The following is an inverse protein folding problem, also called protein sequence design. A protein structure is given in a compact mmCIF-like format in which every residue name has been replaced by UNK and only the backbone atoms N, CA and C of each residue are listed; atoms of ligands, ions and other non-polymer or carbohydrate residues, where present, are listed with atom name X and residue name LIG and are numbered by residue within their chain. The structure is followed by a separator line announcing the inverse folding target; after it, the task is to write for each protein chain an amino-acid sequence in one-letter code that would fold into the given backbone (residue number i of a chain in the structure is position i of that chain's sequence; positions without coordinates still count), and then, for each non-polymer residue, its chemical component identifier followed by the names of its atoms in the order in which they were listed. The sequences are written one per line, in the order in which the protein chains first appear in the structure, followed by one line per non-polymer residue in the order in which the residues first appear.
data_IF_283795137240
#
_entry.id   IF_283795137240
#
_cell.length_a   1.000
_cell.length_b   1.000
_cell.length_c   1.000
_cell.angle_alpha   90.00
_cell.angle_beta   90.00
_cell.angle_gamma   90.00
#
_symmetry.space_group_name_H-M   'P 1'
#
loop_
_entity.id
_entity.type
_entity.pdbx_description
1 polymer ?
#
# COMPACT_ATOMS: atom_id res chain seq x y z
N UNK A 1 -12.44 -13.87 0.51
CA UNK A 1 -13.53 -12.81 0.43
C UNK A 1 -12.22 -11.81 0.51
N UNK A 2 -12.74 -10.96 -0.50
CA UNK A 2 -12.37 -9.12 -0.32
C UNK A 2 -12.88 -8.38 1.42
N UNK A 3 -12.15 -7.54 2.04
CA UNK A 3 -12.92 -7.27 3.36
C UNK A 3 -14.04 -5.98 2.70
N UNK A 4 -14.86 -6.16 1.77
CA UNK A 4 -15.63 -5.06 1.73
C UNK A 4 -15.82 -4.33 2.32
N UNK A 5 -16.99 -4.82 3.62
CA UNK A 5 -17.49 -4.11 4.42
C UNK A 5 -16.58 -3.40 5.16
N UNK A 6 -15.57 -3.63 5.77
CA UNK A 6 -14.42 -2.61 6.46
C UNK A 6 -14.15 -1.98 4.97
N UNK A 7 -13.67 -2.12 4.25
CA UNK A 7 -13.67 -0.80 3.06
C UNK A 7 -14.21 -0.01 3.57
N UNK A 8 -15.76 -0.50 3.30
CA UNK A 8 -16.81 1.01 2.94
C UNK A 8 -16.89 1.16 4.31
N UNK A 9 -16.42 0.92 5.68
CA UNK A 9 -16.29 1.46 6.80
C UNK A 9 -14.85 2.23 6.98
N UNK A 10 -13.73 1.64 6.56
CA UNK A 10 -12.90 2.98 6.87
C UNK A 10 -12.76 3.61 5.94
N UNK A 11 -12.74 3.68 4.83
CA UNK A 11 -13.35 4.83 3.31
C UNK A 11 -14.05 6.26 3.74
N UNK A 12 -15.78 5.13 4.68
CA UNK A 12 -16.33 6.67 5.36
C UNK A 12 -16.03 6.89 6.60
N UNK A 13 -15.10 6.36 7.72
CA UNK A 13 -13.97 6.67 8.68
C UNK A 13 -13.04 8.42 8.92
N UNK A 14 -12.53 7.78 6.99
CA UNK A 14 -11.78 8.84 6.97
C UNK A 14 -12.19 10.40 6.03
N UNK A 15 -13.37 9.85 5.66
CA UNK A 15 -14.14 11.54 4.84
C UNK A 15 -13.82 12.61 5.49
N UNK A 16 -14.02 12.48 6.55
CA UNK A 16 -14.32 14.07 7.12
C UNK A 16 -12.80 14.13 8.24
N UNK A 17 -11.91 13.11 8.34
CA UNK A 17 -10.64 13.65 9.18
C UNK A 17 -9.55 14.27 8.11
N UNK A 18 -8.90 14.72 8.56
CA UNK A 18 -7.94 15.77 8.40
C UNK A 18 -7.14 15.27 6.91
N UNK A 19 -6.48 16.27 6.09
CA UNK A 19 -6.03 15.87 4.67
C UNK A 19 -4.62 15.56 5.09
N UNK A 20 -3.99 14.53 4.23
CA UNK A 20 -2.58 14.19 4.38
C UNK A 20 -1.76 14.75 3.17
N UNK A 21 -0.46 15.34 3.78
CA UNK A 21 0.17 15.55 2.29
C UNK A 21 0.43 14.28 1.54
N UNK A 22 0.92 14.27 0.15
CA UNK A 22 1.23 13.17 -0.62
C UNK A 22 2.28 11.99 0.25
N UNK A 23 3.36 12.31 1.10
CA UNK A 23 4.37 11.53 1.10
C UNK A 23 3.84 11.51 2.43
N UNK A 24 2.40 12.09 3.41
CA UNK A 24 2.75 11.49 4.61
C UNK A 24 1.91 10.31 5.68
N UNK A 25 2.22 9.89 6.67
CA UNK A 25 2.13 8.95 6.89
C UNK A 25 0.22 8.92 7.31
N UNK A 26 -0.16 7.53 6.96
CA UNK A 26 -1.58 7.43 6.93
C UNK A 26 -1.39 5.83 8.28
N UNK A 27 -2.11 6.53 9.42
CA UNK A 27 -2.40 5.34 11.10
C UNK A 27 -3.85 5.08 10.76
N UNK A 28 -4.43 3.51 10.89
CA UNK A 28 -5.10 2.83 10.72
C UNK A 28 -4.99 1.78 11.45
N UNK A 29 -6.60 1.27 12.31
CA UNK A 29 -6.41 0.39 13.29
C UNK A 29 -7.82 -0.76 12.77
N UNK A 30 -7.13 -2.02 13.29
CA UNK A 30 -7.82 -3.27 12.54
C UNK A 30 -7.80 -4.37 13.59
N UNK A 31 -8.88 -5.30 13.93
CA UNK A 31 -8.67 -6.33 14.38
C UNK A 31 -8.24 -7.31 12.76
N UNK A 32 -7.33 -8.65 13.31
CA UNK A 32 -7.79 -9.50 12.95
C UNK A 32 -9.42 -10.55 13.11
N UNK A 33 -9.70 -10.71 12.29
CA UNK A 33 -10.95 -11.50 12.47
C UNK A 33 -10.61 -12.70 12.28
N UNK A 34 -11.88 -13.85 12.49
CA UNK A 34 -11.68 -15.05 12.28
C UNK A 34 -11.67 -15.82 10.83
N UNK A 35 -11.91 -15.05 9.37
CA UNK A 35 -11.72 -15.47 8.40
C UNK A 35 -10.77 -14.84 7.86
N UNK A 36 -9.98 -14.19 8.48
CA UNK A 36 -8.68 -13.48 8.18
C UNK A 36 -7.23 -14.46 8.60
N UNK A 37 -7.75 -15.71 9.26
CA UNK A 37 -6.55 -16.87 9.30
C UNK A 37 -6.40 -17.65 8.62
N UNK A 38 -5.17 -18.72 8.56
CA UNK A 38 -5.54 -19.98 8.01
C UNK A 38 -5.05 -20.81 9.29
N UNK A 39 -5.18 -22.21 8.29
CA UNK A 39 -5.12 -23.68 9.07
C UNK A 39 -4.03 -23.83 10.82
N UNK A 40 -3.39 -22.65 10.60
CA UNK A 40 -2.52 -22.58 11.73
C UNK A 40 -2.45 -21.72 12.87
N UNK A 41 -3.85 -21.17 12.80
CA UNK A 41 -4.91 -19.97 13.73
C UNK A 41 -3.98 -18.96 13.79
N UNK A 42 -3.08 -18.51 12.46
CA UNK A 42 -2.65 -16.84 12.14
C UNK A 42 -2.73 -16.48 11.26
N UNK A 43 -2.62 -15.10 11.19
CA UNK A 43 -3.01 -14.21 9.76
C UNK A 43 -2.50 -14.97 9.05
N UNK A 44 -3.21 -15.16 8.02
CA UNK A 44 -2.58 -15.71 6.28
C UNK A 44 -2.27 -14.61 5.59
N UNK A 45 -0.95 -15.42 4.96
CA UNK A 45 0.14 -14.57 4.30
C UNK A 45 -0.30 -14.21 2.98
N UNK A 46 -0.99 -14.45 2.35
CA UNK A 46 -2.19 -13.55 1.36
C UNK A 46 -3.55 -12.46 1.60
N UNK A 47 -3.63 -13.09 3.29
CA UNK A 47 -4.72 -12.12 3.62
C UNK A 47 -3.71 -10.69 4.34
N UNK A 48 -2.84 -10.84 4.28
CA UNK A 48 -1.64 -9.44 5.08
C UNK A 48 -2.09 -8.74 3.93
N UNK A 49 -1.59 -9.05 2.69
CA UNK A 49 -1.49 -8.60 1.70
C UNK A 49 -3.00 -7.83 1.03
N UNK A 50 -3.72 -8.06 1.58
CA UNK A 50 -5.26 -7.82 1.60
C UNK A 50 -5.98 -7.33 2.03
N UNK A 51 -5.35 -7.30 3.39
CA UNK A 51 -5.64 -6.41 4.88
C UNK A 51 -4.81 -4.76 4.63
N UNK A 52 -3.72 -5.08 3.97
CA UNK A 52 -2.94 -3.88 3.62
C UNK A 52 -3.45 -2.75 2.65
N UNK A 53 -4.34 -2.98 1.86
CA UNK A 53 -5.36 -2.04 0.98
C UNK A 53 -6.24 -1.21 2.27
N UNK A 54 -6.71 -1.90 3.13
CA UNK A 54 -7.43 -1.12 4.23
C UNK A 54 -6.64 -0.12 4.40
N UNK A 55 -5.24 0.21 4.63
CA UNK A 55 -4.65 1.25 4.68
C UNK A 55 -4.57 1.94 3.38
N UNK A 56 -4.01 1.73 2.19
CA UNK A 56 -3.79 2.29 1.61
C UNK A 56 -4.95 3.45 0.85
N UNK A 57 -6.27 2.24 0.70
CA UNK A 57 -7.41 3.10 -0.09
C UNK A 57 -7.96 4.03 1.21
N UNK A 58 -8.26 3.99 2.53
CA UNK A 58 -8.40 5.46 3.44
C UNK A 58 -7.33 6.10 3.53
N UNK A 59 -5.70 5.59 3.07
CA UNK A 59 -4.62 7.22 3.19
C UNK A 59 -4.94 7.95 1.53
N UNK A 60 -5.28 7.07 0.30
CA UNK A 60 -5.56 7.52 -1.01
C UNK A 60 -6.69 8.90 -1.14
N UNK A 61 -7.66 8.39 0.01
CA UNK A 61 -8.74 9.50 0.10
C UNK A 61 -8.23 10.43 0.68
N UNK A 62 -7.41 10.49 1.48
CA UNK A 62 -7.05 11.40 2.85
C UNK A 62 -6.07 12.09 1.74
N UNK A 63 -5.15 11.80 1.16
CA UNK A 63 -3.90 12.65 -0.03
C UNK A 63 -4.62 12.72 -0.78
N UNK A 64 -6.31 12.86 -1.24
CA UNK A 64 -6.53 12.97 -2.98
C UNK A 64 -5.89 12.36 -4.20
N UNK A 65 -5.24 11.63 -3.88
CA UNK A 65 -4.58 10.76 -5.19
C UNK A 65 -5.87 9.66 -5.72
N UNK A 66 -7.10 9.03 -4.41
CA UNK A 66 -7.82 8.68 -4.89
C UNK A 66 -9.21 9.52 -6.36
N UNK A 67 -9.07 10.87 -5.43
CA UNK A 67 -10.02 11.79 -6.43
C UNK A 67 -9.36 12.29 -7.50
N UNK A 68 -8.20 12.69 -7.59
CA UNK A 68 -7.19 12.69 -8.80
C UNK A 68 -7.74 11.21 -9.88
N UNK A 69 -7.12 10.45 -9.29
CA UNK A 69 -7.09 9.30 -9.86
C UNK A 69 -8.37 9.26 -10.59
N UNK A 70 -9.91 9.29 -9.86
CA UNK A 70 -11.08 8.79 -10.59
C UNK A 70 -11.36 10.44 -11.63
N UNK A 71 -10.97 11.84 -11.28
CA UNK A 71 -11.31 12.66 -12.15
C UNK A 71 -10.28 12.55 -13.28
N UNK A 72 -9.12 12.40 -13.41
CA UNK A 72 -8.14 11.94 -14.66
C UNK A 72 -8.27 10.76 -15.61
N UNK A 73 -9.10 9.37 -15.03
CA UNK A 73 -9.25 8.31 -15.64
C UNK A 73 -8.01 7.57 -15.39
N UNK A 74 -7.56 7.45 -14.36
CA UNK A 74 -6.27 6.62 -14.02
C UNK A 74 -6.98 5.76 -13.00
N UNK A 75 -6.52 4.54 -13.39
CA UNK A 75 -6.03 2.91 -12.64
C UNK A 75 -4.60 2.87 -12.19
N UNK A 76 -4.63 2.11 -10.62
CA UNK A 76 -3.75 1.56 -9.98
C UNK A 76 -3.84 0.30 -9.40
N UNK A 77 -2.16 -0.50 -10.17
CA UNK A 77 -2.00 -1.75 -10.15
C UNK A 77 -1.46 -2.12 -9.15
N UNK A 78 -0.77 -2.99 -8.77
CA UNK A 78 -0.01 -3.26 -8.05
C UNK A 78 1.10 -4.45 -8.73
N UNK A 79 2.65 -3.57 -8.97
CA UNK A 79 3.56 -4.23 -9.87
C UNK A 79 4.52 -5.09 -9.17
N UNK A 80 4.85 -4.93 -7.90
CA UNK A 80 5.59 -5.62 -7.33
C UNK A 80 5.65 -5.48 -6.12
N UNK A 81 6.20 -6.40 -4.91
CA UNK A 81 5.59 -6.35 -3.62
C UNK A 81 7.05 -7.41 -2.98
N UNK A 82 7.95 -6.90 -1.47
CA UNK A 82 8.58 -7.46 -0.99
C UNK A 82 7.81 -7.62 0.58
N UNK A 83 7.49 -8.77 0.94
CA UNK A 83 6.94 -8.59 2.41
C UNK A 83 7.50 -9.24 2.93
N UNK A 84 7.77 -8.81 4.46
CA UNK A 84 8.52 -9.53 5.51
C UNK A 84 7.91 -9.89 6.41
N UNK A 85 7.73 -11.16 7.20
CA UNK A 85 6.79 -11.73 8.21
C UNK A 85 7.66 -11.74 9.54
N UNK A 86 7.66 -11.24 10.73
CA UNK A 86 8.17 -10.73 11.84
C UNK A 86 7.66 -11.72 13.09
N UNK A 87 5.96 -11.29 13.20
CA UNK A 87 5.44 -11.70 14.06
C UNK A 87 3.81 -12.20 14.39
N UNK A 88 3.91 -13.37 14.38
CA UNK A 88 2.02 -13.98 14.39
C UNK A 88 0.94 -12.80 15.04
N UNK A 89 -0.02 -12.96 13.90
CA UNK A 89 -1.46 -12.13 14.50
C UNK A 89 -2.48 -13.14 14.33
N UNK A 90 -3.23 -13.07 15.81
CA UNK A 90 -3.57 -14.09 15.90
C UNK A 90 -5.16 -13.75 15.78
N UNK A 91 -6.36 -14.54 15.97
CA UNK A 91 -7.36 -14.18 16.34
C UNK A 91 -7.88 -13.09 17.28
N UNK A 92 -8.39 -11.73 16.79
CA UNK A 92 -9.17 -11.01 17.75
C UNK A 92 -8.07 -9.97 17.86
N UNK A 93 -6.69 -10.29 17.47
CA UNK A 93 -5.44 -9.10 18.00
C UNK A 93 -5.57 -7.92 17.28
N UNK A 94 -6.23 -7.13 17.86
CA UNK A 94 -5.88 -5.37 17.44
C UNK A 94 -4.34 -5.06 16.85
N UNK A 95 -4.65 -4.90 15.72
CA UNK A 95 -2.85 -3.96 15.05
C UNK A 95 -3.01 -2.14 14.72
N UNK A 96 -2.05 -2.60 14.77
CA UNK A 96 -2.10 -0.99 14.30
C UNK A 96 -1.32 -0.79 12.80
N UNK A 97 -1.57 -0.55 11.45
CA UNK A 97 -1.49 -0.46 10.32
C UNK A 97 -0.52 1.03 9.97
N UNK A 98 0.05 0.98 9.71
CA UNK A 98 1.36 2.37 9.03
C UNK A 98 1.01 2.21 7.45
N UNK A 99 1.14 3.06 7.13
CA UNK A 99 0.71 3.43 5.69
C UNK A 99 1.79 4.28 5.25
N UNK A 100 2.48 4.43 4.52
CA UNK A 100 3.22 5.70 4.01
C UNK A 100 3.95 5.52 2.57
N UNK A 101 3.16 6.52 1.58
CA UNK A 101 4.05 6.58 0.58
C UNK A 101 5.33 7.44 0.46
N UNK A 102 6.06 6.89 0.17
CA UNK A 102 7.73 6.91 0.07
C UNK A 102 8.07 7.85 -0.71
N UNK A 103 7.49 7.35 -2.11
CA UNK A 103 8.20 8.46 -3.54
C UNK A 103 7.34 7.74 -4.65
N UNK A 104 8.50 7.86 -5.81
CA UNK A 104 8.05 7.79 -7.11
C UNK A 104 8.87 7.66 -8.03
N UNK A 105 9.35 6.76 -9.07
CA UNK A 105 10.45 6.69 -9.92
C UNK A 105 9.64 7.45 -11.08
N UNK A 106 10.98 7.20 -11.95
CA UNK A 106 9.31 7.85 -13.98
C UNK A 106 8.68 6.45 -13.99
N UNK A 107 8.59 5.28 -13.39
CA UNK A 107 7.34 4.21 -13.57
C UNK A 107 6.52 3.73 -13.08
N UNK A 108 6.63 3.83 -11.45
CA UNK A 108 6.26 3.26 -10.43
C UNK A 108 6.40 4.21 -9.12
N UNK A 109 5.16 4.01 -8.42
CA UNK A 109 4.84 4.71 -7.22
C UNK A 109 5.41 3.52 -5.57
N UNK A 110 6.33 3.99 -4.80
CA UNK A 110 6.27 3.62 -3.75
C UNK A 110 6.04 3.89 -1.90
N UNK A 111 5.29 2.24 -2.12
CA UNK A 111 4.37 2.91 -0.62
C UNK A 111 5.04 1.55 0.16
N UNK A 112 5.40 2.56 1.72
CA UNK A 112 6.23 1.03 2.95
C UNK A 112 4.54 0.76 3.10
N UNK A 113 4.35 -0.30 3.79
CA UNK A 113 3.31 -0.65 4.88
C UNK A 113 3.20 -1.08 6.46
N UNK A 114 3.29 -1.44 7.39
CA UNK A 114 3.68 -2.53 8.42
C UNK A 114 2.45 -2.73 9.26
N UNK A 115 2.38 -3.73 9.93
CA UNK A 115 1.46 -3.89 11.27
C UNK A 115 1.81 -3.96 12.22
N UNK A 116 1.93 -3.34 13.58
CA UNK A 116 2.12 -3.16 14.74
C UNK A 116 1.16 -4.13 15.62
N UNK A 117 1.91 -4.58 16.51
CA UNK A 117 0.77 -5.33 17.46
C UNK A 117 0.62 -4.06 19.18
N UNK A 118 -0.26 -4.22 19.61
CA UNK A 118 0.02 -3.25 20.90
C UNK A 118 0.39 -3.17 21.67
N UNK A 119 1.83 -3.79 21.90
CA UNK A 119 3.14 -3.88 22.47
C UNK A 119 4.04 -3.19 21.59
N UNK A 120 4.08 -2.34 20.76
CA UNK A 120 4.34 -1.77 19.38
C UNK A 120 5.96 -2.55 18.96
N UNK A 121 5.34 -4.06 18.88
CA UNK A 121 6.40 -5.00 17.86
C UNK A 121 5.68 -5.20 16.17
N UNK A 122 6.69 -4.81 15.56
CA UNK A 122 6.18 -5.28 14.22
C UNK A 122 6.18 -6.53 14.22
N UNK A 123 4.38 -6.94 13.25
CA UNK A 123 4.59 -8.01 12.74
C UNK A 123 4.56 -8.34 11.35
N UNK A 124 4.55 -7.15 10.47
CA UNK A 124 4.61 -7.69 9.38
C UNK A 124 4.92 -6.29 8.65
N UNK A 125 5.99 -6.21 7.50
CA UNK A 125 6.29 -5.03 6.67
C UNK A 125 6.35 -5.24 5.26
N UNK A 126 5.94 -4.07 4.33
CA UNK A 126 5.77 -4.64 3.02
C UNK A 126 6.68 -3.14 2.11
N UNK A 127 7.22 -3.71 1.65
CA UNK A 127 7.29 -2.51 -0.08
C UNK A 127 6.36 -2.81 -0.84
N UNK A 128 5.70 -2.14 -1.34
CA UNK A 128 4.51 -2.40 -2.58
C UNK A 128 5.14 -1.43 -3.81
N UNK A 129 5.54 -1.80 -5.00
CA UNK A 129 5.47 -1.13 -6.19
C UNK A 129 3.84 -1.00 -6.67
N UNK A 130 3.67 0.41 -7.26
CA UNK A 130 2.51 0.66 -7.80
C UNK A 130 2.67 1.11 -9.29
N UNK A 131 2.04 0.80 -10.42
CA UNK A 131 1.99 1.21 -11.27
C UNK A 131 0.86 1.82 -11.81
N UNK A 132 0.73 3.62 -12.05
CA UNK A 132 -0.27 3.93 -12.40
C UNK A 132 -1.00 4.03 -13.86
N UNK A 133 -2.15 3.45 -14.20
CA UNK A 133 -2.57 3.15 -15.31
C UNK A 133 -3.80 4.27 -15.91
N UNK A 134 -3.60 4.78 -17.61
CA UNK A 134 -4.22 5.55 -18.09
C UNK A 134 -4.53 5.01 -19.52
N UNK A 135 -6.28 4.74 -20.11
CA UNK A 135 -6.24 3.88 -21.44
C UNK A 135 -5.77 2.50 -21.43
N UNK A 136 -5.78 1.45 -20.36
CA UNK A 136 -5.24 0.64 -20.09
C UNK A 136 -3.66 0.57 -20.33
N UNK A 137 -2.92 1.26 -20.49
CA UNK A 137 -1.08 1.65 -20.58
C UNK A 137 -0.84 1.96 -19.03
N UNK A 138 0.41 1.87 -18.94
CA UNK A 138 1.05 2.07 -17.83
C UNK A 138 1.57 3.40 -18.22
N UNK A 139 1.48 4.79 -16.97
CA UNK A 139 2.00 6.01 -17.23
C UNK A 139 2.44 6.58 -16.12
N UNK A 140 3.80 7.24 -16.05
CA UNK A 140 4.59 7.84 -15.16
C UNK A 140 3.52 8.02 -13.93
N UNK A 141 3.89 8.22 -12.51
CA UNK A 141 3.15 8.62 -12.10
C UNK A 141 2.97 10.26 -11.51
N UNK A 142 4.28 11.04 -11.86
CA UNK A 142 3.72 12.48 -12.20
C UNK A 142 2.70 12.82 -13.07
N UNK A 143 2.31 11.85 -13.99
CA UNK A 143 0.90 12.35 -14.70
C UNK A 143 -0.32 12.55 -13.78
N UNK A 144 -0.08 11.73 -12.87
CA UNK A 144 -1.36 11.66 -11.12
C UNK A 144 -1.53 12.68 -10.56
N UNK A 145 0.12 12.64 -10.12
CA UNK A 145 0.08 13.34 -8.98
C UNK A 145 0.26 15.12 -9.49
N UNK A 146 0.86 15.61 -10.63
CA UNK A 146 0.87 16.77 -10.81
C UNK A 146 -1.14 17.65 -10.64
N UNK A 147 -1.60 16.69 -10.72
CA UNK A 147 -3.09 17.51 -10.28
C UNK A 147 -3.55 17.42 -9.12
N UNK A 148 -3.07 17.27 -7.84
CA UNK A 148 -2.34 17.75 -6.68
C UNK A 148 -1.52 18.29 -6.42
N UNK A 149 -0.22 18.58 -6.91
CA UNK A 149 0.69 19.13 -6.70
C UNK A 149 1.44 19.45 -8.14
N UNK A 150 1.18 20.35 -8.76
CA UNK A 150 1.99 20.63 -10.00
C UNK A 150 3.41 20.97 -9.67
N UNK A 151 4.16 20.98 -8.93
CA UNK A 151 5.57 21.04 -8.88
C UNK A 151 5.92 19.97 -7.93
N UNK A 152 5.21 18.70 -7.99
CA UNK A 152 5.23 17.50 -7.20
C UNK A 152 6.82 16.99 -7.53
N UNK A 153 7.51 17.08 -6.96
CA UNK A 153 9.14 16.07 -6.38
C UNK A 153 9.11 15.06 -5.59
N UNK A 154 9.63 13.91 -6.14
CA UNK A 154 9.47 12.39 -5.51
C UNK A 154 10.70 13.07 -4.43
N UNK A 155 10.34 12.61 -3.13
CA UNK A 155 11.33 12.63 -1.95
C UNK A 155 12.81 11.76 -2.33
N UNK A 156 13.44 11.46 -2.14
CA UNK A 156 14.83 10.43 -1.86
C UNK A 156 14.21 9.48 -1.61
N UNK A 157 14.32 8.22 -2.35
CA UNK A 157 13.74 6.73 -1.87
C UNK A 157 14.95 6.58 -1.34
N UNK A 158 14.39 5.79 0.19
CA UNK A 158 15.50 5.21 0.82
C UNK A 158 16.72 4.18 0.72
N UNK A 159 17.74 4.03 0.72
CA UNK A 159 18.76 2.82 -0.03
C UNK A 159 18.15 1.95 0.15
N UNK A 160 17.86 1.11 1.15
CA UNK A 160 17.03 -0.36 0.94
C UNK A 160 16.17 -0.39 -0.06
N UNK A 161 14.80 0.42 -0.19
CA UNK A 161 13.96 0.95 -1.74
C UNK A 161 14.88 0.77 -3.05
N UNK A 162 16.01 1.13 -3.01
CA UNK A 162 16.77 1.37 -4.21
C UNK A 162 17.30 -0.02 -4.36
N UNK A 163 17.94 -0.69 -3.40
CA UNK A 163 18.31 -1.85 -3.65
C UNK A 163 17.61 -3.12 -3.84
N UNK A 164 16.28 -2.64 -3.48
CA UNK A 164 15.18 -3.77 -4.14
C UNK A 164 15.11 -3.37 -5.68
N UNK A 165 14.68 -2.26 -5.95
CA UNK A 165 14.71 -1.94 -7.67
C UNK A 165 15.54 -2.25 -8.43
N UNK A 166 16.64 -2.10 -7.49
CA UNK A 166 18.23 -2.63 -8.93
C UNK A 166 18.32 -4.26 -8.99
N UNK A 167 17.91 -5.11 -7.59
CA UNK A 167 18.02 -6.23 -7.31
C UNK A 167 16.42 -6.69 -8.08
N UNK A 168 15.23 -6.27 -8.31
CA UNK A 168 14.48 -6.69 -9.31
C UNK A 168 14.74 -6.13 -10.47
N UNK A 169 15.56 -5.59 -11.33
CA UNK A 169 15.51 -4.89 -12.46
C UNK A 169 16.81 -6.27 -12.63
N UNK A 170 17.07 -6.95 -12.29
CA UNK A 170 17.70 -7.87 -12.43
C UNK A 170 16.98 -9.75 -12.87
N UNK A 171 16.02 -9.51 -12.36
CA UNK A 171 14.89 -10.74 -12.46
C UNK A 171 14.45 -10.35 -14.01
N UNK A 172 14.64 -12.01 -14.08
CA UNK A 172 14.10 -11.92 -15.90
C UNK A 172 12.68 -12.65 -15.73
N UNK A 173 12.21 -11.23 -16.23
CA UNK A 173 10.25 -11.30 -16.50
C UNK A 173 9.79 -10.86 -17.95
N UNK A 174 8.89 -11.74 -18.36
CA UNK A 174 8.37 -12.88 -17.87
C UNK A 174 9.37 -14.00 -17.57
N UNK A 175 8.90 -14.86 -16.62
CA UNK A 175 10.24 -16.43 -16.47
C UNK A 175 9.61 -17.02 -17.67
N UNK A 176 11.26 -17.62 -17.94
CA UNK A 176 11.48 -18.41 -19.04
C UNK A 176 10.68 -19.64 -18.38
N UNK A 177 9.60 -20.83 -18.89
CA UNK A 177 9.73 -21.53 -18.59
C UNK A 177 10.45 -22.90 -19.11
N UNK A 178 11.27 -23.68 -18.73
CA UNK A 178 12.00 -24.43 -19.26
C UNK A 178 11.33 -25.98 -18.94
#
# INVERSE_FOLDING_TARGET
MYPFVRMIHQARKVRNTPKLGLFDAHLSHHYCLPWDIDLWLELNNGRTLTLFDLGRIPMSIRNGTAQAAKAGGFGMAVAGASVRYRKRVTTFQKVDMWTKPLGFDDRFLYIEQSMWDQKGECCNHILLRGAVIKNRKMVPPRDLLTMIEPEVESPALPEWVQNWIEADNTRPWPPVRD
#
